data_IF_512835261600
#
_entry.id   IF_512835261600
#
_cell.length_a   1.000
_cell.length_b   1.000
_cell.length_c   1.000
_cell.angle_alpha   90.00
_cell.angle_beta   90.00
_cell.angle_gamma   90.00
#
_symmetry.space_group_name_H-M   'P 1'
#
loop_
_entity.id
_entity.type
_entity.pdbx_description
1 polymer ?
#
# COMPACT_ATOMS: atom_id res chain seq x y z
N UNK A 1 27.63 6.26 1.10
CA UNK A 1 28.14 5.27 1.83
C UNK A 1 26.89 5.28 2.76
N UNK A 2 26.52 4.01 3.64
CA UNK A 2 25.37 3.47 4.76
C UNK A 2 26.11 3.16 6.03
N UNK A 3 25.45 3.57 6.89
CA UNK A 3 26.12 2.89 8.38
C UNK A 3 24.90 1.81 8.46
N UNK A 4 25.08 0.74 9.18
CA UNK A 4 23.84 -0.60 9.67
C UNK A 4 23.88 0.26 11.38
N UNK A 5 22.83 0.93 11.66
CA UNK A 5 22.57 1.21 13.13
C UNK A 5 22.24 -0.19 13.56
N UNK A 6 21.40 -1.12 13.53
CA UNK A 6 20.66 -2.08 13.80
C UNK A 6 20.38 -3.40 13.11
N UNK A 7 20.52 -4.48 13.29
CA UNK A 7 19.67 -5.39 13.00
C UNK A 7 18.77 -6.52 13.63
N UNK A 8 17.31 -6.93 13.06
CA UNK A 8 16.72 -8.05 13.85
C UNK A 8 15.62 -8.36 13.08
N UNK A 9 15.06 -9.63 13.14
CA UNK A 9 14.55 -10.40 12.85
C UNK A 9 12.74 -9.93 12.41
N UNK A 10 12.26 -9.38 11.42
CA UNK A 10 11.12 -8.73 10.95
C UNK A 10 9.59 -8.88 12.05
N UNK A 11 9.81 -10.17 12.86
CA UNK A 11 8.96 -10.26 13.85
C UNK A 11 8.74 -9.18 14.83
N UNK A 12 9.91 -8.48 14.65
CA UNK A 12 10.08 -7.32 15.93
C UNK A 12 9.14 -6.26 15.61
N UNK A 13 8.86 -5.98 13.61
CA UNK A 13 8.25 -5.09 13.27
C UNK A 13 6.69 -5.22 13.50
N UNK A 14 6.25 -6.75 14.09
CA UNK A 14 4.57 -7.06 13.86
C UNK A 14 4.12 -5.81 14.65
N UNK A 15 2.48 -5.20 14.29
CA UNK A 15 2.17 -4.90 15.13
C UNK A 15 2.83 -3.28 15.25
N UNK A 16 3.81 -2.50 14.63
CA UNK A 16 4.22 -1.40 14.60
C UNK A 16 3.31 -0.68 13.79
N UNK A 17 3.14 0.38 14.42
CA UNK A 17 1.76 1.77 13.10
C UNK A 17 2.76 2.14 12.48
N UNK A 18 2.68 2.83 11.47
CA UNK A 18 2.86 3.92 10.34
C UNK A 18 2.06 4.95 10.25
N UNK A 19 2.43 5.73 9.33
CA UNK A 19 1.71 7.12 9.03
C UNK A 19 1.22 6.70 7.79
N UNK A 20 0.34 6.54 6.83
CA UNK A 20 -0.29 5.97 5.99
C UNK A 20 0.20 7.36 4.66
N UNK A 21 0.41 6.84 3.85
CA UNK A 21 1.15 7.79 2.59
C UNK A 21 -0.17 8.82 1.99
N UNK A 22 -1.68 8.39 2.22
CA UNK A 22 -2.28 9.23 2.00
C UNK A 22 -3.75 9.00 3.35
N UNK A 23 -4.16 10.84 3.60
CA UNK A 23 -5.22 10.74 5.03
C UNK A 23 -6.57 10.13 4.12
N UNK A 24 -6.45 9.62 3.04
CA UNK A 24 -8.16 9.44 2.39
C UNK A 24 -9.07 8.17 3.41
N UNK A 25 -8.01 7.10 4.25
CA UNK A 25 -9.04 6.34 4.97
C UNK A 25 -8.57 6.08 6.24
N UNK A 26 -8.03 7.43 7.01
CA UNK A 26 -7.89 7.92 8.64
C UNK A 26 -8.89 6.79 9.26
N UNK A 27 -9.78 6.63 9.01
CA UNK A 27 -11.15 6.52 9.72
C UNK A 27 -11.12 4.80 9.65
N UNK A 28 -9.91 3.96 9.03
CA UNK A 28 -9.69 2.82 9.37
C UNK A 28 -8.86 2.64 10.46
N UNK A 29 -8.19 3.72 10.85
CA UNK A 29 -6.83 3.60 11.75
C UNK A 29 -6.59 2.90 12.78
N UNK A 30 -7.96 2.14 13.28
CA UNK A 30 -7.96 1.62 14.66
C UNK A 30 -7.66 -0.06 14.04
N UNK A 31 -7.76 -0.45 12.95
CA UNK A 31 -7.25 -1.80 12.44
C UNK A 31 -6.11 -1.57 11.61
N UNK A 32 -6.38 -0.77 10.68
CA UNK A 32 -5.13 -0.52 9.24
C UNK A 32 -3.96 0.34 10.00
N UNK A 33 -2.92 0.86 9.27
CA UNK A 33 -2.04 1.26 8.86
C UNK A 33 -0.98 0.18 9.99
N UNK A 34 -1.13 -0.88 9.85
CA UNK A 34 -0.07 -1.27 10.82
C UNK A 34 0.91 -2.62 10.01
N UNK A 35 2.52 -2.79 10.61
CA UNK A 35 2.92 -3.88 9.81
C UNK A 35 2.44 -5.32 10.26
N UNK A 36 2.28 -5.69 9.01
CA UNK A 36 2.07 -7.40 9.25
C UNK A 36 3.02 -8.01 8.46
N UNK A 37 3.12 -9.68 9.33
CA UNK A 37 4.15 -10.36 8.96
C UNK A 37 3.75 -11.88 7.97
N UNK A 38 4.02 -12.12 6.85
CA UNK A 38 3.53 -13.25 6.40
C UNK A 38 4.68 -13.74 6.37
N UNK A 39 4.72 -15.28 5.29
CA UNK A 39 5.55 -15.87 4.59
C UNK A 39 5.80 -15.91 3.32
N UNK A 40 4.98 -14.96 2.24
CA UNK A 40 4.74 -14.90 1.05
C UNK A 40 6.00 -13.49 0.29
N UNK A 41 6.47 -12.87 1.40
CA UNK A 41 7.63 -12.00 1.07
C UNK A 41 8.95 -12.49 1.12
N UNK A 42 9.60 -12.45 -0.29
CA UNK A 42 10.65 -12.78 -0.66
C UNK A 42 11.65 -11.89 -0.40
N UNK A 43 13.21 -12.42 -0.53
CA UNK A 43 14.24 -11.07 -0.76
C UNK A 43 14.79 -11.31 -2.19
N UNK A 44 14.19 -11.02 -3.55
CA UNK A 44 14.51 -11.68 -4.61
C UNK A 44 14.46 -10.50 -5.27
N UNK A 45 12.97 -9.54 -5.07
CA UNK A 45 12.91 -8.29 -5.10
C UNK A 45 12.31 -7.21 -4.35
N UNK A 46 12.15 -5.94 -4.68
CA UNK A 46 11.64 -4.83 -3.72
C UNK A 46 12.79 -4.75 -2.93
N UNK A 47 11.80 -4.18 -1.36
CA UNK A 47 13.14 -3.91 -0.28
C UNK A 47 12.88 -4.86 0.67
N UNK A 48 12.29 -5.85 0.71
CA UNK A 48 11.43 -7.18 1.81
C UNK A 48 10.46 -6.30 2.56
N UNK A 49 9.61 -5.23 2.10
CA UNK A 49 8.34 -4.48 2.87
C UNK A 49 7.16 -4.30 1.71
N UNK A 50 6.15 -5.03 1.45
CA UNK A 50 5.50 -4.99 0.55
C UNK A 50 4.29 -4.36 0.79
N UNK A 51 3.65 -3.10 0.25
CA UNK A 51 2.50 -2.05 0.19
C UNK A 51 1.15 -3.57 -0.08
N UNK A 52 0.24 -3.23 1.03
CA UNK A 52 -0.76 -4.23 1.36
C UNK A 52 -2.26 -3.24 0.57
N UNK A 53 -2.88 -4.12 -0.67
CA UNK A 53 -4.07 -3.31 -0.95
C UNK A 53 -4.83 -4.54 -1.15
N UNK A 54 -5.74 -4.64 -0.19
CA UNK A 54 -6.23 -6.13 0.31
C UNK A 54 -7.42 -6.15 -0.83
N UNK A 55 -7.80 -5.49 -1.92
CA UNK A 55 -8.89 -5.64 -2.71
C UNK A 55 -8.02 -5.45 -4.25
N UNK A 56 -6.89 -5.64 -4.40
CA UNK A 56 -6.33 -5.65 -5.79
C UNK A 56 -5.09 -6.60 -6.06
N UNK A 57 -5.46 -8.00 -4.78
CA UNK A 57 -3.98 -8.79 -4.52
C UNK A 57 -4.73 -9.90 -3.96
N UNK A 58 -4.26 -11.41 -3.92
CA UNK A 58 -4.92 -12.68 -3.18
C UNK A 58 -3.78 -12.69 -1.92
N UNK A 59 -3.35 -12.58 -2.11
CA UNK A 59 -2.24 -12.67 -1.24
C UNK A 59 -2.14 -11.37 0.33
N UNK A 60 -2.74 -9.90 -0.20
CA UNK A 60 -2.93 -8.86 0.27
C UNK A 60 -4.37 -9.55 0.93
N UNK A 61 -5.34 -9.65 0.24
CA UNK A 61 -6.42 -10.17 0.73
C UNK A 61 -6.51 -11.53 2.12
N UNK A 62 -5.79 -12.28 1.72
CA UNK A 62 -5.42 -13.56 2.98
C UNK A 62 -4.87 -12.81 3.61
N UNK A 63 -3.74 -12.22 3.97
CA UNK A 63 -3.06 -11.61 5.14
C UNK A 63 -4.29 -10.38 5.54
N UNK A 64 -4.49 -9.39 5.28
CA UNK A 64 -5.56 -8.55 5.94
C UNK A 64 -6.78 -9.00 6.46
N UNK A 65 -7.64 -10.12 5.75
CA UNK A 65 -8.10 -10.80 6.72
C UNK A 65 -7.52 -11.47 7.88
N UNK A 66 -6.57 -12.53 7.65
CA UNK A 66 -5.73 -12.96 8.64
C UNK A 66 -5.85 -12.08 10.00
N UNK A 67 -5.22 -11.04 9.62
CA UNK A 67 -4.41 -9.90 10.71
C UNK A 67 -5.88 -8.95 10.89
N UNK A 68 -7.36 -9.49 10.75
CA UNK A 68 -8.65 -8.54 11.13
C UNK A 68 -8.40 -7.09 10.56
N UNK A 69 -7.54 -6.79 9.59
CA UNK A 69 -7.50 -5.73 8.97
C UNK A 69 -8.66 -5.07 8.27
N UNK A 70 -9.36 -6.51 7.35
CA UNK A 70 -10.45 -6.53 7.06
C UNK A 70 -10.98 -7.54 6.63
N UNK A 71 -12.53 -7.75 7.18
CA UNK A 71 -13.44 -8.68 7.51
C UNK A 71 -14.24 -9.48 6.36
N UNK A 72 -14.74 -10.48 6.36
CA UNK A 72 -15.66 -11.09 5.57
C UNK A 72 -16.95 -10.37 4.89
N UNK A 73 -17.68 -9.76 6.28
CA UNK A 73 -18.86 -9.04 6.03
C UNK A 73 -19.20 -8.02 6.14
N UNK A 74 -17.59 -6.76 6.15
CA UNK A 74 -17.62 -5.28 5.87
C UNK A 74 -17.79 -4.97 4.17
N UNK A 75 -18.31 -3.86 3.94
CA UNK A 75 -18.31 -2.86 2.97
C UNK A 75 -16.46 -2.86 2.18
N UNK A 76 -16.39 -3.37 0.64
CA UNK A 76 -15.02 -3.30 0.60
C UNK A 76 -14.69 -1.23 0.48
N UNK A 77 -13.38 -1.58 1.07
CA UNK A 77 -12.50 -0.53 0.62
C UNK A 77 -11.85 -0.04 -0.38
N UNK A 78 -13.04 -0.31 -1.25
CA UNK A 78 -12.51 -0.28 -2.97
C UNK A 78 -11.96 1.25 -3.49
N UNK A 79 -10.79 1.88 -3.85
CA UNK A 79 -11.55 3.32 -4.03
C UNK A 79 -11.57 3.52 -5.74
N UNK A 80 -11.89 2.82 -6.37
CA UNK A 80 -12.32 3.09 -7.70
C UNK A 80 -13.29 2.23 -7.81
N UNK A 81 -14.06 2.86 -8.98
CA UNK A 81 -14.97 2.12 -9.81
C UNK A 81 -15.05 0.63 -10.64
N UNK A 82 -15.83 0.20 -10.90
CA UNK A 82 -15.59 -1.09 -11.93
C UNK A 82 -15.13 -0.29 -13.32
N UNK A 83 -14.92 0.60 -13.78
CA UNK A 83 -14.35 1.26 -15.05
C UNK A 83 -13.10 1.70 -15.00
N UNK A 84 -12.44 1.69 -13.88
CA UNK A 84 -10.85 1.90 -13.31
C UNK A 84 -11.05 3.20 -13.07
N UNK A 85 -12.26 4.10 -12.70
CA UNK A 85 -11.38 5.52 -12.14
C UNK A 85 -11.89 6.05 -10.79
N UNK A 86 -11.33 6.78 -10.41
CA UNK A 86 -10.60 6.99 -8.28
C UNK A 86 -12.39 7.31 -8.46
N UNK A 87 -12.88 7.05 -7.23
CA UNK A 87 -14.01 7.51 -6.45
C UNK A 87 -13.69 8.54 -5.40
N UNK A 88 -14.83 9.97 -5.28
CA UNK A 88 -14.91 11.06 -4.79
C UNK A 88 -14.20 10.47 -3.08
N UNK A 89 -13.44 9.46 -2.67
CA UNK A 89 -12.75 9.28 -1.25
C UNK A 89 -11.41 9.42 -1.64
N UNK A 90 -11.18 9.30 -2.99
CA UNK A 90 -9.67 9.88 -3.60
C UNK A 90 -9.47 11.01 -3.68
N UNK A 91 -9.83 12.12 -2.60
CA UNK A 91 -9.93 13.68 -2.94
C UNK A 91 -9.01 14.25 -4.34
N UNK A 92 -7.95 13.67 -4.26
CA UNK A 92 -6.69 14.34 -4.91
C UNK A 92 -6.98 14.01 -6.46
N UNK A 93 -6.74 12.46 -6.60
CA UNK A 93 -7.12 11.99 -7.71
C UNK A 93 -8.43 11.48 -8.56
N UNK A 94 -9.73 11.82 -7.99
CA UNK A 94 -10.85 11.54 -8.11
C UNK A 94 -11.24 12.05 -9.55
N UNK A 95 -12.21 10.81 -10.52
CA UNK A 95 -12.56 11.11 -12.10
C UNK A 95 -11.38 10.41 -12.87
N UNK A 96 -10.64 10.39 -12.06
CA UNK A 96 -8.89 10.37 -13.18
C UNK A 96 -9.13 8.56 -13.48
N UNK A 97 -8.55 7.92 -14.69
CA UNK A 97 -8.71 6.40 -15.16
C UNK A 97 -7.00 6.44 -14.06
N UNK A 98 -6.74 5.26 -13.51
CA UNK A 98 -6.08 4.56 -12.97
C UNK A 98 -4.07 5.16 -13.49
N UNK A 99 -4.37 4.84 -14.51
CA UNK A 99 -3.11 4.60 -15.69
C UNK A 99 -3.02 6.49 -15.58
N UNK A 100 -3.55 6.79 -15.31
CA UNK A 100 -3.24 8.62 -15.79
C UNK A 100 -3.04 9.22 -14.41
N UNK A 101 -3.83 8.69 -13.39
CA UNK A 101 -3.42 9.30 -12.00
C UNK A 101 -1.73 8.70 -11.54
N UNK A 102 -1.40 7.96 -12.11
CA UNK A 102 0.00 7.27 -11.99
C UNK A 102 1.18 8.55 -11.82
N UNK A 103 1.00 9.47 -12.93
CA UNK A 103 1.99 10.48 -13.12
C UNK A 103 1.72 11.38 -11.95
N UNK A 104 0.31 11.55 -11.59
CA UNK A 104 -0.22 12.89 -10.67
C UNK A 104 0.33 12.25 -9.39
N UNK A 105 -0.21 11.27 -9.12
CA UNK A 105 0.45 10.32 -7.70
C UNK A 105 1.73 10.45 -7.66
N UNK A 106 2.60 10.42 -8.42
CA UNK A 106 4.65 10.31 -8.18
C UNK A 106 4.62 11.73 -7.98
N UNK A 107 4.05 12.61 -8.53
CA UNK A 107 3.92 14.18 -8.65
C UNK A 107 3.93 14.36 -7.04
N UNK A 108 2.81 14.12 -6.49
CA UNK A 108 2.10 13.98 -5.33
C UNK A 108 3.50 14.01 -4.30
N UNK A 109 3.17 12.57 -4.42
CA UNK A 109 4.50 11.79 -3.10
C UNK A 109 5.84 12.43 -3.65
N UNK A 110 6.36 13.03 -4.74
CA UNK A 110 7.72 13.61 -4.82
C UNK A 110 7.80 15.17 -3.93
N UNK A 111 6.23 15.91 -4.53
CA UNK A 111 6.09 17.21 -3.49
C UNK A 111 5.95 17.10 -2.12
N UNK A 112 5.59 15.91 -1.63
CA UNK A 112 5.37 15.92 -0.09
C UNK A 112 6.82 15.07 0.48
N UNK A 113 7.64 15.21 -0.25
CA UNK A 113 9.25 14.56 -0.11
C UNK A 113 8.69 12.81 0.52
N UNK A 114 7.64 12.36 0.07
CA UNK A 114 8.03 11.26 0.52
C UNK A 114 7.96 9.64 -0.81
N UNK A 115 8.80 10.52 -1.89
CA UNK A 115 9.25 9.79 -2.65
C UNK A 115 11.09 9.15 -2.42
N UNK A 116 11.41 8.18 -2.04
CA UNK A 116 12.48 7.92 -1.89
C UNK A 116 13.47 7.98 -3.35
N UNK A 117 12.96 6.89 -4.25
CA UNK A 117 13.20 6.64 -5.79
C UNK A 117 12.46 6.25 -6.53
N UNK A 118 12.98 6.37 -7.66
CA UNK A 118 11.53 6.64 -8.75
C UNK A 118 12.57 5.98 -10.08
N UNK A 119 11.73 4.99 -10.68
CA UNK A 119 12.60 4.10 -11.79
C UNK A 119 11.52 3.76 -13.17
N UNK A 120 11.90 3.29 -13.85
CA UNK A 120 10.84 2.20 -14.61
C UNK A 120 11.60 0.86 -15.19
N UNK A 121 10.72 0.02 -15.09
CA UNK A 121 11.04 -1.60 -14.91
C UNK A 121 10.19 -1.95 -16.24
N UNK A 122 10.89 -2.82 -16.90
CA UNK A 122 10.13 -3.37 -18.04
C UNK A 122 9.68 -4.91 -17.63
N UNK A 123 8.66 -5.22 -18.04
CA UNK A 123 8.05 -6.94 -17.21
C UNK A 123 7.05 -7.29 -18.48
N UNK A 124 6.47 -8.03 -18.00
CA UNK A 124 5.51 -8.56 -18.47
C UNK A 124 4.08 -8.27 -17.95
N UNK A 125 3.11 -7.56 -18.34
CA UNK A 125 1.97 -7.53 -17.82
C UNK A 125 0.91 -8.01 -18.32
N UNK A 126 -0.21 -8.43 -17.79
CA UNK A 126 -1.28 -9.38 -18.48
C UNK A 126 -2.48 -8.11 -19.07
#
# INVERSE_FOLDING_TARGET
DYTILKRFPGKELRGLRYEPIFDYFQHLKDKAFVVLTDGYVTEESGTGVVHQAPYFGEDDNRVCLAAGVITKDQDPVCPVDPSGYFLPSVRDFQGQYVKDADKNIINNLKTRGRLVHQSQVKHSYP
#
